data_IF_804624910340
#
_entry.id   IF_804624910340
#
_cell.length_a   1.000
_cell.length_b   1.000
_cell.length_c   1.000
_cell.angle_alpha   90.00
_cell.angle_beta   90.00
_cell.angle_gamma   90.00
#
_symmetry.space_group_name_H-M   'P 1'
#
loop_
_entity.id
_entity.type
_entity.pdbx_description
1 polymer ?
#
# COMPACT_ATOMS: atom_id res chain seq x y z
N UNK A 1 -11.66 -2.58 20.90
CA UNK A 1 -9.78 -2.94 20.36
C UNK A 1 -9.28 -4.20 21.39
N UNK A 2 -8.92 -5.25 20.35
CA UNK A 2 -8.74 -6.34 21.04
C UNK A 2 -7.00 -5.95 21.17
N UNK A 3 -6.56 -7.26 22.51
CA UNK A 3 -4.99 -6.53 22.56
C UNK A 3 -4.83 -8.27 22.99
N UNK A 4 -3.30 -7.76 22.77
CA UNK A 4 -2.29 -9.38 23.20
C UNK A 4 -1.68 -8.90 24.08
N UNK A 5 -1.99 -9.34 25.34
CA UNK A 5 -1.47 -9.16 26.57
C UNK A 5 -1.45 -7.28 27.31
N UNK A 6 -2.31 -6.61 26.84
CA UNK A 6 -2.57 -5.07 26.82
C UNK A 6 -1.84 -4.28 25.76
N UNK A 7 -1.83 -5.04 24.89
CA UNK A 7 -1.08 -4.03 23.54
C UNK A 7 -1.89 -4.03 22.71
N UNK A 8 -2.03 -2.78 22.04
CA UNK A 8 -2.64 -2.97 20.87
C UNK A 8 -1.96 -3.37 19.53
N UNK A 9 -2.97 -4.28 19.08
CA UNK A 9 -2.47 -5.24 18.19
C UNK A 9 -2.47 -4.63 16.93
N UNK A 10 -3.15 -3.32 16.39
CA UNK A 10 -2.87 -3.03 15.09
C UNK A 10 -1.38 -2.27 15.34
N UNK A 11 -1.33 -1.94 16.22
CA UNK A 11 0.02 -0.88 16.27
C UNK A 11 1.24 -1.64 16.14
N UNK A 12 0.77 -3.28 16.98
CA UNK A 12 2.15 -3.79 17.37
C UNK A 12 2.08 -4.84 15.78
N UNK A 13 1.04 -4.94 14.95
CA UNK A 13 1.68 -5.53 13.56
C UNK A 13 1.84 -4.22 12.23
N UNK A 14 2.25 -3.54 12.54
CA UNK A 14 2.24 -2.54 11.66
C UNK A 14 3.52 -2.55 12.23
N UNK A 15 4.10 -2.03 13.89
CA UNK A 15 5.77 -2.11 14.13
C UNK A 15 6.18 -3.41 13.77
N UNK A 16 5.63 -4.68 13.38
CA UNK A 16 6.24 -6.08 13.17
C UNK A 16 6.53 -5.88 12.11
N UNK A 17 5.93 -5.40 10.78
CA UNK A 17 5.66 -5.65 9.78
C UNK A 17 7.01 -4.36 9.03
N UNK A 18 7.15 -3.08 10.02
CA UNK A 18 7.89 -2.34 9.50
C UNK A 18 9.43 -3.18 10.37
N UNK A 19 9.72 -3.93 10.42
CA UNK A 19 11.20 -4.43 11.67
C UNK A 19 11.07 -5.92 10.72
N UNK A 20 10.26 -6.40 9.78
CA UNK A 20 10.35 -7.36 9.27
C UNK A 20 11.09 -6.99 7.83
N UNK A 21 10.72 -5.67 7.78
CA UNK A 21 11.05 -5.16 5.96
C UNK A 21 12.32 -4.21 6.57
N UNK A 22 12.69 -3.95 7.86
CA UNK A 22 14.15 -2.45 7.56
C UNK A 22 15.20 -3.33 8.57
N UNK A 23 14.75 -4.46 9.77
CA UNK A 23 14.87 -5.26 10.76
C UNK A 23 15.72 -6.15 11.24
N UNK A 24 14.82 -7.53 9.94
CA UNK A 24 14.65 -8.96 11.25
C UNK A 24 15.97 -9.09 10.51
N UNK A 25 17.17 -8.33 9.27
CA UNK A 25 18.06 -8.92 8.99
C UNK A 25 19.15 -8.82 9.24
N UNK A 26 19.43 -8.01 10.20
CA UNK A 26 20.10 -7.09 11.29
C UNK A 26 20.92 -7.66 12.51
N UNK A 27 20.87 -8.02 13.29
CA UNK A 27 21.04 -8.67 14.49
C UNK A 27 19.93 -9.68 15.46
N UNK A 28 20.58 -10.73 15.48
CA UNK A 28 19.65 -10.99 16.94
C UNK A 28 19.40 -11.05 17.87
N UNK A 29 20.42 -9.58 18.08
CA UNK A 29 20.79 -9.46 19.70
C UNK A 29 19.96 -8.12 20.22
N UNK A 30 19.60 -7.39 19.04
CA UNK A 30 18.85 -6.55 19.04
C UNK A 30 17.65 -6.07 18.04
N UNK A 31 16.71 -4.97 18.76
CA UNK A 31 15.56 -4.45 17.78
C UNK A 31 16.10 -3.33 17.07
N UNK A 32 16.12 -3.28 16.07
CA UNK A 32 16.50 -2.42 15.09
C UNK A 32 15.53 -1.88 13.97
N UNK A 33 15.55 -0.57 13.65
CA UNK A 33 15.05 -0.34 12.36
C UNK A 33 15.60 0.67 11.58
N UNK A 34 16.09 0.95 10.16
CA UNK A 34 16.43 1.74 9.41
C UNK A 34 15.43 2.53 8.81
N UNK A 35 15.45 3.91 8.49
CA UNK A 35 14.45 4.64 7.95
C UNK A 35 14.59 5.67 7.48
N UNK A 36 14.72 6.52 6.14
CA UNK A 36 14.69 7.81 5.97
C UNK A 36 13.86 8.60 6.36
N UNK A 37 12.88 7.92 7.12
CA UNK A 37 11.25 9.13 7.03
C UNK A 37 11.45 9.13 8.69
N UNK A 38 11.57 9.96 9.19
CA UNK A 38 11.36 10.88 11.13
C UNK A 38 10.07 10.12 11.14
N UNK A 39 8.78 10.39 10.77
CA UNK A 39 7.50 10.11 10.97
C UNK A 39 8.18 8.31 11.55
N UNK A 40 8.57 7.55 10.72
CA UNK A 40 8.46 5.82 11.12
C UNK A 40 8.90 5.81 12.29
N UNK A 41 10.24 6.43 12.76
CA UNK A 41 11.36 6.43 13.50
C UNK A 41 10.49 6.82 15.04
N UNK A 42 9.52 7.69 14.97
CA UNK A 42 8.88 8.90 16.12
C UNK A 42 7.50 7.83 16.44
N UNK A 43 6.93 7.01 15.44
CA UNK A 43 5.59 6.33 14.93
C UNK A 43 6.32 4.82 16.49
N UNK A 44 7.84 4.37 15.74
CA UNK A 44 8.00 3.23 16.08
C UNK A 44 8.60 3.25 18.00
N UNK A 45 9.06 4.62 18.11
CA UNK A 45 9.32 4.79 19.14
C UNK A 45 8.49 5.24 20.28
N UNK A 46 7.32 5.75 19.57
CA UNK A 46 6.21 5.51 20.38
C UNK A 46 5.49 4.41 21.02
N UNK A 47 5.62 3.53 20.29
CA UNK A 47 5.21 2.14 20.64
C UNK A 47 5.76 1.86 21.31
N UNK A 48 7.41 1.77 20.79
CA UNK A 48 8.25 0.52 21.80
C UNK A 48 8.15 1.25 23.38
N UNK A 49 8.28 2.53 23.04
CA UNK A 49 8.42 3.61 24.96
C UNK A 49 7.00 3.02 25.72
N UNK A 50 5.81 3.25 25.06
CA UNK A 50 4.63 3.10 25.76
C UNK A 50 4.06 1.26 25.47
N UNK A 51 4.58 0.35 25.41
CA UNK A 51 4.35 -0.91 25.18
C UNK A 51 5.60 -1.63 26.63
N UNK A 52 7.03 -0.89 26.18
CA UNK A 52 7.84 -1.79 26.97
C UNK A 52 8.37 -0.23 28.07
N UNK A 53 8.20 -0.63 29.31
CA UNK A 53 8.58 0.19 30.44
C UNK A 53 10.53 0.15 30.58
N UNK A 54 11.26 0.46 30.91
CA UNK A 54 12.60 1.07 30.99
C UNK A 54 13.84 1.25 29.44
N UNK A 55 13.02 0.97 28.75
CA UNK A 55 13.69 0.50 27.67
C UNK A 55 14.69 2.11 27.21
N UNK A 56 15.98 1.68 26.33
CA UNK A 56 17.40 2.62 26.61
C UNK A 56 17.51 2.59 24.87
N UNK A 57 16.46 3.25 24.59
CA UNK A 57 16.82 3.23 22.60
C UNK A 57 18.32 4.19 22.71
N UNK A 58 18.59 3.52 21.49
CA UNK A 58 19.70 5.08 20.48
C UNK A 58 18.79 5.10 19.35
N UNK A 59 19.47 6.38 19.11
CA UNK A 59 19.30 6.68 17.75
C UNK A 59 20.37 7.21 16.62
N UNK A 60 20.79 6.77 15.86
CA UNK A 60 21.96 7.01 14.87
C UNK A 60 21.82 7.83 13.98
N UNK A 61 22.28 8.81 13.46
CA UNK A 61 21.89 9.86 12.31
C UNK A 61 23.19 10.26 11.58
N UNK A 62 22.67 9.38 10.40
CA UNK A 62 23.57 9.72 9.40
C UNK A 62 23.13 10.65 8.45
N UNK A 63 23.87 11.58 8.03
CA UNK A 63 23.85 13.08 7.72
C UNK A 63 24.01 13.11 5.91
N UNK A 64 24.19 13.40 5.35
CA UNK A 64 24.29 13.97 3.95
C UNK A 64 24.54 15.26 3.97
N UNK A 65 26.01 15.67 2.95
CA UNK A 65 26.23 17.40 3.12
C UNK A 65 25.01 18.22 2.68
N UNK A 66 24.21 17.71 1.72
CA UNK A 66 23.04 18.23 1.31
C UNK A 66 22.07 18.41 2.37
N UNK A 67 21.51 18.23 3.11
CA UNK A 67 20.73 18.72 4.11
C UNK A 67 20.63 19.15 5.41
N UNK A 68 20.14 20.48 5.06
CA UNK A 68 20.41 21.27 6.53
C UNK A 68 19.12 20.58 7.47
N UNK A 69 20.08 20.12 8.60
CA UNK A 69 19.83 19.20 10.16
C UNK A 69 18.64 19.84 10.55
N UNK A 70 17.46 19.23 10.73
CA UNK A 70 16.61 19.82 11.53
C UNK A 70 16.78 19.13 12.91
N UNK A 71 16.63 19.63 13.95
CA UNK A 71 16.77 18.89 15.27
C UNK A 71 15.84 18.04 15.63
N UNK A 72 16.17 16.61 15.63
CA UNK A 72 15.32 15.60 15.86
C UNK A 72 15.15 15.05 17.40
N UNK A 73 14.13 15.32 18.48
CA UNK A 73 14.39 14.78 20.06
C UNK A 73 13.34 14.04 20.04
N UNK A 74 13.63 13.29 20.75
CA UNK A 74 12.57 12.34 21.14
C UNK A 74 12.97 12.02 23.18
N UNK A 75 12.01 11.38 23.77
CA UNK A 75 12.20 11.46 25.10
C UNK A 75 12.90 10.07 25.28
N UNK A 76 13.65 9.87 26.24
CA UNK A 76 14.59 9.05 26.62
C UNK A 76 15.16 8.18 25.22
N UNK A 77 16.13 8.95 24.71
CA UNK A 77 16.82 8.43 23.94
C UNK A 77 18.09 9.11 24.08
N UNK A 78 18.90 8.26 23.28
CA UNK A 78 20.63 8.56 23.05
C UNK A 78 20.61 8.84 21.94
N UNK A 79 21.80 9.73 21.06
CA UNK A 79 21.78 10.24 20.51
C UNK A 79 23.06 9.93 19.70
N UNK A 80 23.46 9.45 18.59
CA UNK A 80 24.84 9.66 18.08
C UNK A 80 25.04 10.11 16.64
N UNK A 81 25.33 10.95 15.91
CA UNK A 81 25.37 11.92 14.65
C UNK A 81 26.49 11.19 13.92
N UNK A 82 26.59 11.26 12.65
CA UNK A 82 27.70 10.59 11.71
C UNK A 82 27.35 11.42 10.17
N UNK A 83 28.26 11.44 9.57
CA UNK A 83 28.03 12.08 7.92
C UNK A 83 28.79 10.78 7.16
N UNK A 84 27.82 10.50 6.52
CA UNK A 84 27.78 9.28 5.35
C UNK A 84 27.71 9.73 3.98
N UNK A 85 28.95 10.30 2.95
CA UNK A 85 29.22 11.13 1.86
C UNK A 85 28.45 10.07 0.78
N UNK A 86 28.14 8.80 1.15
CA UNK A 86 27.40 8.10 0.09
C UNK A 86 26.10 7.92 -0.02
N UNK A 87 25.25 8.75 1.18
CA UNK A 87 23.74 8.41 0.78
C UNK A 87 23.78 9.67 0.62
N UNK A 88 22.48 9.26 -0.37
CA UNK A 88 21.34 10.00 -1.38
C UNK A 88 20.73 11.44 -0.30
N UNK A 89 20.02 10.89 0.98
CA UNK A 89 19.09 10.96 1.95
C UNK A 89 19.68 10.87 3.15
N UNK A 90 19.31 11.68 4.74
CA UNK A 90 19.98 11.38 5.78
C UNK A 90 19.07 10.37 6.43
N UNK A 91 19.64 9.44 6.98
CA UNK A 91 18.52 8.19 7.79
C UNK A 91 18.88 7.65 8.90
N UNK A 92 18.22 7.32 9.32
CA UNK A 92 18.21 7.14 10.71
C UNK A 92 17.84 5.13 11.24
N UNK A 93 18.65 4.73 12.32
CA UNK A 93 19.00 3.97 12.79
C UNK A 93 18.47 3.94 13.92
N UNK A 94 17.39 3.07 14.50
CA UNK A 94 16.59 3.00 15.53
C UNK A 94 17.01 1.97 16.34
N UNK A 95 17.57 1.79 17.62
CA UNK A 95 18.43 0.88 18.02
C UNK A 95 17.93 0.11 19.68
N UNK A 96 17.41 -0.76 20.00
CA UNK A 96 17.25 -1.18 21.23
C UNK A 96 18.40 -2.78 21.50
N UNK A 97 19.39 -2.47 22.38
CA UNK A 97 20.07 -3.99 22.74
C UNK A 97 19.87 -4.12 24.11
N UNK A 98 18.77 -4.69 23.81
CA UNK A 98 18.36 -5.79 24.90
C UNK A 98 17.91 -7.15 24.47
N UNK A 99 18.22 -7.96 25.28
CA UNK A 99 18.75 -9.46 25.03
C UNK A 99 17.75 -10.38 25.80
N UNK A 100 16.90 -9.60 26.57
CA UNK A 100 15.63 -10.01 27.03
C UNK A 100 14.21 -9.57 26.46
N UNK A 101 14.53 -8.38 25.81
CA UNK A 101 13.30 -7.58 25.06
C UNK A 101 13.21 -8.31 23.75
N UNK A 102 14.41 -8.70 23.19
CA UNK A 102 14.55 -9.02 21.64
C UNK A 102 13.72 -10.29 21.55
N UNK A 103 14.48 -11.35 22.86
CA UNK A 103 13.41 -12.82 23.13
C UNK A 103 11.86 -12.26 23.06
N UNK A 104 11.35 -11.47 23.49
CA UNK A 104 10.13 -11.22 23.97
C UNK A 104 9.23 -10.66 22.48
N UNK A 105 10.44 -9.58 21.53
CA UNK A 105 10.03 -9.23 20.88
C UNK A 105 9.46 -10.35 19.46
N UNK A 106 10.48 -10.81 19.39
CA UNK A 106 10.50 -12.69 18.42
C UNK A 106 9.20 -12.96 18.84
N UNK A 107 8.97 -13.37 20.34
CA UNK A 107 8.18 -14.47 20.81
C UNK A 107 6.36 -13.17 20.00
N UNK A 108 6.20 -11.92 19.89
CA UNK A 108 5.16 -11.33 19.63
C UNK A 108 5.12 -10.79 17.97
N UNK A 109 6.38 -11.03 17.58
CA UNK A 109 6.09 -11.48 15.93
C UNK A 109 5.77 -12.82 15.46
N UNK A 110 6.57 -13.95 15.98
CA UNK A 110 5.48 -14.84 15.86
C UNK A 110 4.32 -15.33 15.80
N UNK A 111 3.59 -14.43 17.20
CA UNK A 111 2.09 -15.10 17.47
C UNK A 111 1.27 -13.66 16.35
N UNK A 112 1.60 -12.85 16.05
CA UNK A 112 1.11 -11.79 15.02
C UNK A 112 1.52 -12.33 13.67
N UNK A 113 2.35 -12.96 13.25
CA UNK A 113 2.46 -13.88 11.91
C UNK A 113 1.22 -14.73 11.77
N UNK A 114 0.74 -15.33 12.71
CA UNK A 114 -0.23 -16.31 12.68
C UNK A 114 -1.39 -15.88 12.42
N UNK A 115 -2.00 -14.38 12.87
CA UNK A 115 -3.32 -14.05 13.06
C UNK A 115 -3.23 -13.27 11.45
N UNK A 116 -3.85 -13.83 10.94
CA UNK A 116 -4.78 -13.49 9.13
C UNK A 116 -4.98 -12.08 9.34
N UNK A 117 -6.02 -12.06 10.14
CA UNK A 117 -6.73 -10.90 10.18
C UNK A 117 -6.02 -9.20 10.45
N UNK A 118 -4.61 -9.33 10.64
CA UNK A 118 -3.78 -8.42 10.92
C UNK A 118 -2.77 -8.28 9.51
N UNK A 119 -2.81 -9.25 8.96
CA UNK A 119 -2.08 -9.51 7.65
C UNK A 119 -1.82 -7.99 6.90
N UNK A 120 -3.47 -7.04 6.72
CA UNK A 120 -2.96 -5.72 6.28
C UNK A 120 -2.18 -4.75 6.99
N UNK A 121 -2.16 -4.65 8.23
CA UNK A 121 -1.20 -3.63 9.08
C UNK A 121 -0.01 -4.59 8.95
N UNK A 122 0.20 -5.61 9.15
CA UNK A 122 1.55 -5.96 8.87
C UNK A 122 1.62 -5.81 7.37
N UNK A 123 1.39 -5.24 6.48
CA UNK A 123 1.52 -5.61 5.13
C UNK A 123 2.01 -3.70 5.01
N UNK A 124 0.88 -3.16 5.91
CA UNK A 124 1.00 -1.47 5.98
C UNK A 124 2.80 -1.15 6.80
N UNK A 125 2.34 -1.90 7.61
CA UNK A 125 4.45 -1.49 7.82
C UNK A 125 5.14 -1.87 7.16
N UNK A 126 5.44 -3.32 5.96
CA UNK A 126 5.60 -3.60 5.87
C UNK A 126 6.05 -2.87 4.44
N UNK A 127 5.35 -2.03 3.90
CA UNK A 127 5.45 -0.99 2.55
C UNK A 127 5.86 0.40 3.03
N UNK A 128 5.48 0.78 4.19
CA UNK A 128 6.14 2.03 4.86
C UNK A 128 7.79 1.62 5.15
N UNK A 129 8.04 0.64 5.39
CA UNK A 129 9.65 0.15 4.98
C UNK A 129 10.68 0.15 3.76
N UNK A 130 10.26 -1.18 2.93
CA UNK A 130 10.70 -1.21 1.59
C UNK A 130 9.31 -0.76 0.56
N UNK A 131 8.51 -0.79 0.35
CA UNK A 131 6.99 0.10 -0.36
C UNK A 131 8.00 0.98 -1.30
N UNK A 132 7.56 0.75 -2.52
CA UNK A 132 7.97 1.99 -3.51
C UNK A 132 6.65 2.12 -4.55
N UNK A 133 6.46 3.52 -5.09
CA UNK A 133 5.70 3.94 -6.07
C UNK A 133 5.76 4.16 -7.48
N UNK A 134 6.38 3.51 -8.45
CA UNK A 134 6.28 3.70 -9.63
C UNK A 134 4.98 4.47 -10.77
N UNK A 135 5.64 6.14 -10.93
CA UNK A 135 4.45 6.63 -11.64
C UNK A 135 3.98 5.82 -13.14
N UNK A 136 3.55 6.34 -13.76
CA UNK A 136 2.97 5.94 -15.31
C UNK A 136 2.17 5.93 -16.32
N UNK A 137 1.95 6.19 -17.50
CA UNK A 137 0.80 5.87 -18.19
C UNK A 137 0.08 4.48 -18.08
N UNK A 138 -1.27 4.60 -17.76
CA UNK A 138 -2.15 3.49 -17.80
C UNK A 138 -1.60 2.20 -16.84
N UNK A 139 -1.42 1.34 -17.90
CA UNK A 139 -0.47 -0.10 -18.01
C UNK A 139 0.52 0.22 -16.96
N UNK A 140 1.75 1.17 -16.84
CA UNK A 140 2.71 1.31 -16.31
C UNK A 140 3.08 2.06 -14.59
N UNK A 141 1.82 2.03 -14.09
CA UNK A 141 1.58 2.57 -12.49
C UNK A 141 2.04 0.94 -11.56
N UNK A 142 2.90 1.05 -10.76
CA UNK A 142 3.28 -0.11 -10.30
C UNK A 142 3.17 -0.29 -8.67
N UNK A 143 2.81 -0.72 -7.76
CA UNK A 143 3.45 -0.73 -6.59
C UNK A 143 4.42 -1.95 -6.21
N UNK A 144 5.38 -1.40 -5.75
CA UNK A 144 6.82 -1.89 -5.38
C UNK A 144 6.79 -2.32 -3.70
N UNK A 145 7.21 -4.00 -3.89
CA UNK A 145 7.91 -4.24 -2.32
C UNK A 145 9.20 -4.89 -2.50
N UNK A 146 10.13 -3.93 -2.40
CA UNK A 146 11.78 -4.42 -2.42
C UNK A 146 11.97 -5.65 -1.55
N UNK A 147 12.40 -6.81 -2.08
CA UNK A 147 13.24 -7.93 -1.55
C UNK A 147 14.31 -8.57 -2.52
N UNK A 148 15.21 -8.83 -1.50
CA UNK A 148 16.54 -9.26 -2.01
C UNK A 148 16.22 -10.51 -2.82
N UNK A 149 15.18 -11.63 -1.95
CA UNK A 149 14.94 -12.59 -2.94
C UNK A 149 13.18 -13.11 -2.11
N UNK A 150 12.88 -13.80 -2.97
CA UNK A 150 11.26 -14.05 -2.45
C UNK A 150 11.28 -14.67 -0.90
N UNK A 151 10.16 -13.81 -0.37
CA UNK A 151 9.79 -13.88 1.14
C UNK A 151 8.46 -14.56 0.59
N UNK A 152 8.69 -16.02 1.61
CA UNK A 152 7.19 -16.86 1.92
C UNK A 152 6.22 -16.08 2.65
N UNK A 153 6.44 -15.47 3.03
CA UNK A 153 5.37 -14.97 4.31
C UNK A 153 4.81 -13.62 3.85
N UNK A 154 5.76 -12.67 3.10
CA UNK A 154 4.85 -11.77 2.45
C UNK A 154 3.69 -12.69 0.73
N UNK A 155 4.24 -13.53 0.62
CA UNK A 155 3.57 -13.72 -0.58
C UNK A 155 2.31 -14.54 -0.28
N UNK A 156 2.66 -15.55 1.35
CA UNK A 156 1.15 -15.82 1.78
C UNK A 156 0.12 -14.82 2.17
N UNK A 157 0.81 -13.58 2.51
CA UNK A 157 -0.38 -12.07 3.12
C UNK A 157 -0.90 -11.62 1.77
N UNK A 158 0.06 -11.72 0.61
CA UNK A 158 -0.80 -10.76 -0.63
C UNK A 158 -1.54 -11.91 -1.05
N UNK A 159 -1.89 -13.03 -1.25
CA UNK A 159 -2.39 -13.88 -1.39
C UNK A 159 -3.89 -13.82 -0.53
N UNK A 160 -3.58 -13.96 0.65
CA UNK A 160 -4.75 -13.99 1.54
C UNK A 160 -5.53 -12.67 1.62
N UNK A 161 -4.68 -11.48 1.18
CA UNK A 161 -5.84 -10.02 0.80
C UNK A 161 -6.08 -9.94 -0.50
N UNK A 162 -6.41 -11.46 -1.47
CA UNK A 162 -6.25 -11.47 -2.80
C UNK A 162 -5.88 -10.61 -3.80
N UNK A 163 -4.66 -10.15 -3.21
CA UNK A 163 -3.46 -9.39 -4.19
C UNK A 163 -2.76 -10.18 -5.31
N UNK A 164 -2.57 -9.75 -6.41
CA UNK A 164 -1.91 -10.62 -7.55
C UNK A 164 -0.63 -9.85 -7.02
N UNK A 165 0.47 -10.53 -7.49
CA UNK A 165 1.84 -10.26 -7.76
C UNK A 165 2.52 -10.90 -8.55
N UNK A 166 4.05 -10.23 -9.16
CA UNK A 166 5.12 -11.08 -9.53
C UNK A 166 6.62 -10.90 -8.31
N UNK A 167 7.11 -11.61 -8.55
CA UNK A 167 8.55 -11.38 -7.78
C UNK A 167 8.99 -11.20 -9.06
N UNK A 168 9.98 -10.06 -9.47
CA UNK A 168 11.32 -9.62 -10.37
C UNK A 168 12.56 -9.99 -9.67
N UNK A 169 13.02 -11.02 -9.88
CA UNK A 169 14.51 -10.79 -9.92
C UNK A 169 15.18 -9.93 -10.11
N UNK A 170 15.29 -9.16 -11.36
CA UNK A 170 16.25 -8.24 -11.82
C UNK A 170 15.57 -7.37 -10.93
N UNK A 171 14.50 -6.61 -10.69
CA UNK A 171 14.26 -5.54 -10.31
C UNK A 171 14.29 -5.86 -8.44
N UNK A 172 14.53 -6.97 -7.78
CA UNK A 172 14.31 -7.13 -6.73
C UNK A 172 13.68 -7.11 -5.68
N UNK A 173 12.34 -7.05 -6.82
CA UNK A 173 10.96 -6.40 -5.82
C UNK A 173 9.86 -7.11 -5.74
N UNK A 174 8.29 -7.20 -5.05
CA UNK A 174 7.32 -7.79 -5.78
C UNK A 174 6.82 -6.45 -6.30
N UNK A 175 6.50 -6.70 -7.75
CA UNK A 175 5.48 -6.18 -8.93
C UNK A 175 4.03 -5.92 -8.52
N UNK A 176 3.48 -5.32 -8.15
CA UNK A 176 1.84 -5.33 -7.94
C UNK A 176 1.21 -4.16 -8.88
N UNK A 177 0.55 -4.53 -10.05
CA UNK A 177 -0.09 -4.11 -11.05
C UNK A 177 -1.48 -4.16 -10.69
N UNK A 178 -2.33 -3.76 -12.24
CA UNK A 178 -3.88 -3.74 -12.05
C UNK A 178 -4.51 -2.86 -10.89
N UNK A 179 -5.24 -1.96 -11.87
CA UNK A 179 -6.18 -1.39 -11.20
C UNK A 179 -7.15 -2.25 -9.54
N UNK A 180 -7.04 -2.96 -9.96
CA UNK A 180 -8.13 -4.44 -8.78
C UNK A 180 -7.02 -4.39 -7.71
N UNK A 181 -6.10 -4.62 -7.62
CA UNK A 181 -5.06 -4.42 -6.85
C UNK A 181 -4.76 -3.10 -5.95
N UNK A 182 -4.62 -2.19 -6.85
CA UNK A 182 -4.80 -0.94 -6.31
C UNK A 182 -5.89 -0.17 -5.18
N UNK A 183 -7.10 -0.76 -5.71
CA UNK A 183 -8.17 -0.57 -4.73
C UNK A 183 -8.24 -1.86 -3.75
N UNK A 184 -7.80 -2.95 -4.02
CA UNK A 184 -7.59 -3.85 -2.53
C UNK A 184 -6.51 -3.32 -1.28
N UNK A 185 -5.49 -2.28 -2.46
CA UNK A 185 -4.33 -2.17 -1.28
C UNK A 185 -5.08 -0.78 -0.95
N UNK A 186 -5.99 0.21 -1.57
CA UNK A 186 -6.71 1.04 -0.69
C UNK A 186 -7.43 0.83 -0.18
N UNK A 187 -8.30 0.24 0.54
CA UNK A 187 -9.09 -0.19 1.05
C UNK A 187 -8.61 -0.87 2.49
N UNK A 188 -7.09 -1.57 2.27
CA UNK A 188 -6.47 -1.93 3.20
C UNK A 188 -5.27 -0.87 3.69
N UNK A 189 -5.74 -0.02 2.86
CA UNK A 189 -4.83 1.67 3.15
C UNK A 189 -3.33 1.30 3.77
N UNK A 190 -2.34 0.47 2.83
CA UNK A 190 -1.50 0.02 2.79
C UNK A 190 -0.07 1.29 2.82
N UNK A 191 -0.51 2.26 2.36
CA UNK A 191 0.31 3.65 2.24
C UNK A 191 0.36 4.58 3.83
N UNK A 192 -0.59 4.84 4.36
CA UNK A 192 -0.99 5.26 5.32
C UNK A 192 -0.36 5.42 6.52
N UNK A 193 0.58 4.55 7.03
CA UNK A 193 1.74 4.77 7.83
C UNK A 193 3.02 5.40 7.24
N UNK A 194 3.30 5.99 6.23
CA UNK A 194 4.44 6.63 5.66
C UNK A 194 3.73 7.87 4.91
N UNK A 195 4.08 9.07 5.56
CA UNK A 195 3.21 10.43 4.99
C UNK A 195 3.50 10.73 3.17
N UNK A 196 4.84 10.56 3.32
CA UNK A 196 5.22 10.87 1.86
C UNK A 196 4.59 9.90 0.79
N UNK A 197 4.90 8.60 0.93
CA UNK A 197 4.16 6.97 0.24
C UNK A 197 2.69 7.17 0.40
N UNK A 198 1.77 7.56 1.34
CA UNK A 198 0.84 8.30 1.68
C UNK A 198 -0.05 8.58 0.10
N UNK A 199 0.96 10.72 0.30
CA UNK A 199 0.23 11.60 -0.49
C UNK A 199 0.31 10.99 -1.52
N UNK A 200 1.23 10.20 -2.32
CA UNK A 200 2.27 9.53 -3.55
C UNK A 200 0.92 8.63 -3.58
N UNK A 201 0.79 7.75 -3.36
CA UNK A 201 -0.26 6.72 -3.46
C UNK A 201 -1.64 6.75 -3.46
N UNK A 202 -1.99 7.66 -2.80
CA UNK A 202 -3.68 8.49 -3.04
C UNK A 202 -3.47 9.31 -4.64
N UNK A 203 -2.35 9.95 -4.35
CA UNK A 203 -2.53 11.32 -5.56
C UNK A 203 -2.74 10.23 -7.17
N UNK A 204 -1.45 8.63 -6.77
CA UNK A 204 -1.75 7.81 -8.31
C UNK A 204 -2.94 7.12 -8.37
N UNK A 205 -3.42 7.04 -6.82
CA UNK A 205 -4.97 6.12 -7.16
C UNK A 205 -6.09 7.03 -7.67
N UNK A 206 -6.24 8.20 -7.22
CA UNK A 206 -7.23 8.87 -7.93
C UNK A 206 -6.94 9.37 -9.54
N UNK A 207 -6.02 9.29 -9.90
CA UNK A 207 -5.88 9.46 -11.50
C UNK A 207 -6.02 8.40 -11.94
N UNK A 208 -6.82 7.36 -11.47
CA UNK A 208 -7.58 6.31 -12.17
C UNK A 208 -8.58 6.80 -13.40
N UNK A 209 -8.73 7.15 -14.34
CA UNK A 209 -9.81 7.22 -14.68
C UNK A 209 -11.25 6.04 -14.66
N UNK A 210 -10.91 5.13 -14.88
CA UNK A 210 -11.75 4.36 -15.08
C UNK A 210 -12.31 3.02 -13.52
N UNK A 211 -13.40 3.10 -13.36
CA UNK A 211 -14.05 2.03 -12.87
C UNK A 211 -14.09 0.54 -13.18
N UNK A 212 -13.16 -0.23 -13.12
CA UNK A 212 -13.36 -1.57 -13.55
C UNK A 212 -14.46 -2.14 -12.94
N UNK A 213 -15.51 -2.33 -13.78
CA UNK A 213 -16.49 -2.82 -14.24
C UNK A 213 -16.10 -4.10 -14.07
N UNK A 214 -17.16 -5.12 -13.68
CA UNK A 214 -16.66 -6.80 -13.71
C UNK A 214 -16.94 -6.70 -15.37
N UNK A 215 -16.74 -8.37 -15.17
CA UNK A 215 -16.68 -8.47 -16.97
C UNK A 215 -18.00 -8.24 -17.43
N UNK A 216 -19.38 -8.07 -17.27
CA UNK A 216 -20.17 -8.16 -17.48
C UNK A 216 -20.86 -6.86 -17.30
N UNK A 217 -20.37 -6.25 -15.94
CA UNK A 217 -20.94 -5.33 -15.07
C UNK A 217 -22.12 -3.99 -16.24
N UNK A 218 -21.22 -3.88 -17.01
CA UNK A 218 -21.88 -2.52 -17.85
C UNK A 218 -23.17 -3.23 -18.95
N UNK A 219 -23.31 -4.15 -19.24
CA UNK A 219 -23.63 -5.37 -19.97
C UNK A 219 -25.03 -5.18 -19.36
N UNK A 220 -25.24 -5.75 -17.55
CA UNK A 220 -25.99 -6.18 -16.31
C UNK A 220 -26.69 -4.92 -16.08
N UNK A 221 -25.67 -3.80 -16.34
CA UNK A 221 -26.91 -2.66 -16.00
C UNK A 221 -26.92 -1.63 -16.69
N UNK A 222 -26.81 -1.67 -17.80
CA UNK A 222 -26.99 -0.56 -18.86
C UNK A 222 -28.58 -0.67 -19.64
N UNK A 223 -29.03 -1.43 -19.08
CA UNK A 223 -30.74 -1.27 -19.51
C UNK A 223 -31.47 -0.69 -18.47
N UNK A 224 -30.47 -0.42 -16.96
CA UNK A 224 -31.69 0.41 -15.82
C UNK A 224 -31.19 1.58 -16.12
N UNK A 225 -29.94 2.47 -17.50
CA UNK A 225 -29.90 3.76 -17.53
C UNK A 225 -30.32 4.23 -19.00
N UNK A 226 -31.20 3.55 -19.84
CA UNK A 226 -31.92 2.98 -20.82
C UNK A 226 -33.30 3.53 -20.54
N UNK A 227 -34.14 4.00 -19.44
CA UNK A 227 -35.47 4.10 -19.37
C UNK A 227 -35.66 5.98 -19.84
N UNK A 228 -34.98 6.08 -20.41
CA UNK A 228 -34.82 7.47 -20.97
C UNK A 228 -33.91 7.54 -22.32
N UNK A 229 -34.66 7.50 -23.63
CA UNK A 229 -33.40 7.71 -24.99
C UNK A 229 -31.90 8.40 -24.73
N UNK A 230 -30.88 7.83 -24.65
CA UNK A 230 -29.36 7.90 -24.63
C UNK A 230 -28.41 8.24 -25.73
N UNK A 231 -27.33 9.24 -25.61
CA UNK A 231 -26.65 9.24 -26.94
C UNK A 231 -25.87 8.00 -26.28
N UNK A 232 -24.56 7.53 -27.15
CA UNK A 232 -23.44 6.98 -26.50
C UNK A 232 -22.53 7.43 -25.96
N UNK A 233 -22.70 9.04 -25.57
CA UNK A 233 -21.99 9.96 -25.27
C UNK A 233 -22.12 10.11 -23.80
N UNK A 234 -23.49 10.07 -23.57
CA UNK A 234 -24.36 10.32 -21.86
C UNK A 234 -24.05 9.03 -21.30
N UNK A 235 -24.17 7.80 -21.93
CA UNK A 235 -24.17 6.67 -21.38
C UNK A 235 -22.22 5.97 -21.33
N UNK A 236 -21.41 6.84 -22.08
CA UNK A 236 -20.24 6.84 -22.02
C UNK A 236 -19.71 7.83 -20.76
N UNK A 237 -20.24 9.05 -20.34
CA UNK A 237 -19.81 9.81 -19.07
C UNK A 237 -20.43 9.33 -17.93
N UNK A 238 -21.62 8.62 -17.66
CA UNK A 238 -22.65 7.89 -16.68
C UNK A 238 -21.73 6.91 -16.20
N UNK A 239 -21.21 5.95 -17.55
CA UNK A 239 -20.61 4.76 -16.93
C UNK A 239 -18.61 5.19 -16.99
N UNK A 240 -18.47 6.14 -16.82
CA UNK A 240 -16.77 6.62 -17.41
C UNK A 240 -16.08 5.62 -17.50
N UNK A 241 -16.46 5.61 -19.08
CA UNK A 241 -16.15 4.61 -20.06
C UNK A 241 -15.91 5.33 -21.42
N UNK A 242 -14.87 4.56 -22.29
CA UNK A 242 -15.19 5.21 -23.68
C UNK A 242 -16.02 4.67 -24.57
N UNK A 243 -16.57 5.37 -25.80
CA UNK A 243 -17.25 5.17 -26.24
C UNK A 243 -17.43 3.95 -27.26
N UNK A 244 -16.09 3.53 -27.46
CA UNK A 244 -16.33 2.43 -28.43
C UNK A 244 -16.56 1.19 -27.64
N UNK A 245 -16.38 0.94 -26.40
CA UNK A 245 -16.71 0.14 -25.05
C UNK A 245 -18.19 -0.47 -25.14
N UNK A 246 -18.95 0.96 -24.95
CA UNK A 246 -20.45 1.28 -24.90
C UNK A 246 -20.89 0.55 -25.78
N UNK A 247 -20.65 0.75 -26.85
CA UNK A 247 -20.99 0.41 -28.20
C UNK A 247 -21.09 -0.99 -28.63
N UNK A 248 -19.93 -1.64 -28.39
CA UNK A 248 -19.74 -2.83 -28.55
C UNK A 248 -20.93 -3.70 -27.96
N UNK A 249 -21.12 -3.52 -26.43
CA UNK A 249 -22.27 -3.90 -25.84
C UNK A 249 -23.22 -3.26 -26.27
N UNK A 250 -23.65 -2.35 -26.56
CA UNK A 250 -24.83 -1.83 -27.09
C UNK A 250 -25.29 -2.52 -27.86
N UNK A 251 -24.57 -2.44 -29.38
CA UNK A 251 -24.77 -3.74 -30.90
C UNK A 251 -24.84 -4.80 -30.17
N UNK A 252 -24.65 -5.68 -29.45
CA UNK A 252 -24.48 -7.07 -28.65
C UNK A 252 -26.19 -7.17 -27.96
N UNK A 253 -26.20 -6.03 -27.18
CA UNK A 253 -27.67 -5.91 -26.72
C UNK A 253 -29.01 -5.70 -27.56
N UNK A 254 -28.30 -5.00 -28.99
CA UNK A 254 -29.32 -4.84 -29.70
C UNK A 254 -29.48 -6.06 -30.66
N UNK A 255 -28.54 -6.73 -30.67
CA UNK A 255 -28.90 -7.96 -31.82
C UNK A 255 -29.52 -8.84 -30.81
N UNK A 256 -29.50 -9.01 -29.41
CA UNK A 256 -30.44 -9.41 -28.25
C UNK A 256 -31.98 -8.94 -28.17
N UNK A 257 -32.28 -8.40 -29.19
CA UNK A 257 -33.32 -7.00 -29.49
C UNK A 257 -33.77 -6.63 -28.13
N UNK A 258 -32.74 -6.53 -26.62
CA UNK A 258 -33.40 -5.38 -25.71
C UNK A 258 -33.28 -4.36 -25.66
N UNK A 259 -31.96 -3.53 -26.70
CA UNK A 259 -32.01 -2.05 -26.74
C UNK A 259 -32.42 -1.75 -28.16
N UNK A 260 -33.15 -0.90 -28.82
CA UNK A 260 -32.88 0.12 -30.18
C UNK A 260 -32.45 0.89 -30.31
N UNK A 261 -31.75 1.32 -31.64
CA UNK A 261 -31.19 2.88 -31.63
C UNK A 261 -31.89 3.30 -32.88
N UNK A 262 -32.01 4.76 -32.56
CA UNK A 262 -33.21 5.43 -33.75
C UNK A 262 -32.24 6.42 -33.34
N UNK A 263 -32.27 7.56 -34.64
CA UNK A 263 -31.83 8.84 -34.99
C UNK A 263 -32.44 9.86 -34.93
N UNK A 264 -32.16 10.88 -34.19
CA UNK A 264 -32.83 12.29 -34.39
C UNK A 264 -32.00 13.52 -35.15
N UNK A 265 -32.02 13.69 -36.25
CA UNK A 265 -31.35 14.80 -36.89
C UNK A 265 -30.17 13.71 -37.22
N UNK A 266 -29.13 14.47 -36.39
CA UNK A 266 -27.47 13.84 -37.04
C UNK A 266 -27.19 12.81 -35.63
N UNK A 267 -28.07 12.56 -34.55
CA UNK A 267 -27.82 12.24 -33.34
C UNK A 267 -28.29 10.56 -33.37
N UNK A 268 -27.31 9.51 -32.76
CA UNK A 268 -27.60 8.51 -32.34
C UNK A 268 -28.33 8.19 -31.24
N UNK A 269 -29.56 7.72 -30.49
CA UNK A 269 -29.84 7.62 -29.58
C UNK A 269 -30.44 5.80 -29.11
N UNK A 270 -30.17 5.08 -28.30
CA UNK A 270 -29.84 3.78 -27.82
C UNK A 270 -31.92 4.18 -26.36
N UNK A 271 -32.24 3.55 -26.84
CA UNK A 271 -33.47 3.03 -25.84
C UNK A 271 -33.50 1.53 -25.71
N UNK A 272 -33.88 1.21 -24.29
CA UNK A 272 -34.61 0.02 -23.93
C UNK A 272 -36.12 -0.72 -24.59
N UNK A 273 -35.86 -1.62 -25.23
CA UNK A 273 -37.44 -2.24 -26.26
C UNK A 273 -38.20 -2.65 -24.59
#
# INVERSE_FOLDING_TARGET
MTTILGIDEIKLAECVGLWLAEGDSKSNLEITITNNCKNIIYYFHSFMNSTFQKIRPRIYIYKTDKDNFEKFELNNVRYRYYKDNRANKTYYIYRIADTKLVKIWHKLVEKVKTKKYLYSHILRGFFAGEGNLKEGSHNNRTVRISQGKPNNFLEIMLKELNVDFRFSERERSYVITSRKNWSILAQKRIADLHPVKKSKFWRIFNEFKEWHYSHNFIRNNILEHLDEPKTSRQLACEFSRGQGRLQKVLTKLKRENKVVNYRIRSIDYWVKR
#
